data_IF_055922460024
#
_entry.id   IF_055922460024
#
_cell.length_a   1.000
_cell.length_b   1.000
_cell.length_c   1.000
_cell.angle_alpha   90.00
_cell.angle_beta   90.00
_cell.angle_gamma   90.00
#
_symmetry.space_group_name_H-M   'P 1'
#
loop_
_entity.id
_entity.type
_entity.pdbx_description
1 polymer ?
#
# COMPACT_ATOMS: atom_id res chain seq x y z
N UNK A 1 -5.08 7.08 -8.59
CA UNK A 1 -6.12 7.37 -8.14
C UNK A 1 -5.46 8.39 -6.92
N UNK A 2 -5.30 9.83 -7.30
CA UNK A 2 -4.81 10.21 -6.70
C UNK A 2 -5.30 10.80 -4.85
N UNK A 3 -4.60 11.49 -4.04
CA UNK A 3 -5.41 11.68 -2.42
C UNK A 3 -6.39 12.54 -3.17
N UNK A 4 -7.59 11.96 -2.76
CA UNK A 4 -9.21 12.45 -3.33
C UNK A 4 -8.80 13.96 -1.75
N UNK A 5 -8.03 13.79 -1.14
CA UNK A 5 -8.48 15.25 -0.06
C UNK A 5 -8.10 16.27 0.12
N UNK A 6 -6.46 15.83 -0.18
CA UNK A 6 -5.33 16.70 0.23
C UNK A 6 -5.12 17.75 -1.50
N UNK A 7 -5.23 17.22 -2.52
CA UNK A 7 -5.59 18.03 -3.80
C UNK A 7 -4.33 18.49 -4.35
N UNK A 8 -3.52 17.89 -3.75
CA UNK A 8 -1.66 18.15 -4.22
C UNK A 8 -1.07 16.81 -4.64
N UNK A 9 -1.32 17.14 -6.10
CA UNK A 9 -0.67 15.33 -6.75
C UNK A 9 0.25 16.46 -7.77
N UNK A 10 1.11 17.41 -7.59
CA UNK A 10 1.90 17.67 -8.27
C UNK A 10 3.61 17.53 -8.18
N UNK A 11 4.30 16.93 -8.48
CA UNK A 11 5.54 16.23 -7.83
C UNK A 11 6.59 17.63 -8.62
N UNK A 12 7.56 17.92 -7.52
CA UNK A 12 8.48 18.77 -7.53
C UNK A 12 9.97 18.45 -7.49
N UNK A 13 11.25 19.57 -7.72
CA UNK A 13 12.08 19.01 -7.49
C UNK A 13 12.68 18.36 -5.73
N UNK A 14 12.00 18.69 -4.97
CA UNK A 14 12.04 18.39 -4.01
C UNK A 14 11.38 17.29 -3.14
N UNK A 15 10.56 17.27 -4.16
CA UNK A 15 9.53 16.16 -3.59
C UNK A 15 8.34 15.95 -4.42
N UNK A 16 7.34 14.52 -4.17
CA UNK A 16 6.30 14.21 -4.36
C UNK A 16 5.39 14.76 -3.82
N UNK A 17 4.29 14.69 -4.71
CA UNK A 17 3.04 15.78 -4.14
C UNK A 17 3.11 17.12 -3.34
N UNK A 18 3.88 17.86 -3.62
CA UNK A 18 3.72 18.90 -2.37
C UNK A 18 3.36 20.16 -3.22
N UNK A 19 3.02 20.24 -4.52
CA UNK A 19 2.06 21.33 -5.23
C UNK A 19 0.77 21.16 -5.27
N UNK A 20 -0.74 21.44 -5.04
CA UNK A 20 -1.96 21.35 -4.87
C UNK A 20 -3.00 22.54 -4.14
N UNK A 21 -4.30 22.45 -4.54
CA UNK A 21 -4.99 22.90 -3.70
C UNK A 21 -5.56 22.98 -2.76
N UNK A 22 -4.96 21.77 -2.23
CA UNK A 22 -5.22 21.04 -0.15
C UNK A 22 -6.60 21.52 0.13
N UNK A 23 -7.96 21.34 -0.71
CA UNK A 23 -8.72 21.35 -0.50
C UNK A 23 -9.63 20.25 -0.51
N UNK A 24 -10.50 20.00 0.30
CA UNK A 24 -11.43 18.78 -0.24
C UNK A 24 -12.12 19.05 -1.45
N UNK A 25 -12.89 17.80 -1.95
CA UNK A 25 -13.18 17.92 -2.87
C UNK A 25 -15.18 17.72 -2.71
N UNK A 26 -15.95 18.89 -3.27
CA UNK A 26 -17.34 18.15 -2.64
C UNK A 26 -17.73 16.80 -3.64
N UNK A 27 -17.16 16.21 -4.82
CA UNK A 27 -17.51 14.75 -5.42
C UNK A 27 -16.12 14.42 -5.82
N UNK A 28 -16.07 13.17 -6.27
CA UNK A 28 -15.31 12.39 -6.80
C UNK A 28 -15.86 11.55 -7.50
N UNK A 29 -15.57 12.04 -9.34
CA UNK A 29 -15.72 11.06 -10.09
C UNK A 29 -15.03 10.13 -10.64
N UNK A 30 -15.42 8.65 -10.83
CA UNK A 30 -14.67 7.61 -11.79
C UNK A 30 -15.38 7.01 -12.87
N UNK A 31 -14.65 7.45 -13.97
CA UNK A 31 -15.19 7.18 -15.22
C UNK A 31 -14.13 5.66 -15.72
N UNK A 32 -14.84 4.66 -15.41
CA UNK A 32 -14.11 3.77 -15.84
C UNK A 32 -13.97 3.04 -17.07
N UNK A 33 -14.42 3.51 -18.08
CA UNK A 33 -14.55 3.81 -19.49
C UNK A 33 -12.59 4.07 -19.92
N UNK A 34 -12.57 4.89 -18.99
CA UNK A 34 -11.12 5.63 -19.32
C UNK A 34 -9.93 4.82 -18.91
N UNK A 35 -9.83 3.61 -18.32
CA UNK A 35 -9.38 2.31 -17.99
C UNK A 35 -9.08 1.72 -19.13
N UNK A 36 -9.69 1.66 -20.80
CA UNK A 36 -9.28 1.25 -22.24
C UNK A 36 -8.30 1.72 -22.75
N UNK A 37 -7.95 2.54 -21.81
CA UNK A 37 -6.72 3.41 -22.87
C UNK A 37 -5.65 3.40 -21.55
N UNK A 38 -5.20 2.46 -20.82
CA UNK A 38 -4.53 2.55 -19.30
C UNK A 38 -3.63 1.27 -20.01
N UNK A 39 -2.29 1.09 -20.24
CA UNK A 39 -1.72 0.58 -20.45
C UNK A 39 -1.79 -0.97 -19.29
N UNK A 40 -1.85 -1.78 -19.69
CA UNK A 40 -1.84 -3.36 -18.61
C UNK A 40 -1.31 -3.44 -17.78
N UNK A 41 0.50 -3.09 -17.66
CA UNK A 41 1.06 -3.19 -16.41
C UNK A 41 0.32 -1.89 -15.29
N UNK A 42 0.30 -1.03 -16.07
CA UNK A 42 -0.26 0.45 -15.31
C UNK A 42 -1.69 -0.01 -14.43
N UNK A 43 -2.43 -1.00 -15.19
CA UNK A 43 -3.95 -1.30 -14.29
C UNK A 43 -3.02 -2.54 -13.60
N UNK A 44 -2.13 -3.38 -13.39
CA UNK A 44 -1.88 -4.41 -12.86
C UNK A 44 -0.93 -3.64 -11.33
N UNK A 45 -0.41 -2.78 -11.69
CA UNK A 45 0.38 -1.89 -10.73
C UNK A 45 -0.86 -1.30 -9.65
N UNK A 46 -1.65 -0.66 -10.51
CA UNK A 46 -2.99 -0.02 -9.32
C UNK A 46 -3.74 -1.41 -8.55
N UNK A 47 -3.47 -2.24 -8.92
CA UNK A 47 -3.99 -3.67 -7.73
C UNK A 47 -3.15 -3.47 -6.67
N UNK A 48 -2.15 -3.44 -6.72
CA UNK A 48 -1.73 -3.25 -5.08
C UNK A 48 -2.16 -2.57 -4.47
N UNK A 49 -2.96 -1.27 -4.58
CA UNK A 49 -3.98 -0.90 -3.39
C UNK A 49 -5.51 -1.15 -3.39
N UNK A 50 -5.55 -1.80 -4.32
CA UNK A 50 -6.95 -2.90 -4.65
C UNK A 50 -6.88 -3.86 -3.54
N UNK A 51 -5.52 -4.39 -3.39
CA UNK A 51 -5.07 -5.72 -2.51
C UNK A 51 -5.11 -5.31 -1.19
N UNK A 52 -4.30 -4.33 -0.79
CA UNK A 52 -4.05 -3.15 0.75
C UNK A 52 -5.67 -3.05 1.17
N UNK A 53 -6.70 -2.78 0.28
CA UNK A 53 -7.90 -2.63 0.45
C UNK A 53 -8.70 -3.84 1.22
N UNK A 54 -8.34 -4.72 0.52
CA UNK A 54 -8.75 -6.16 0.90
C UNK A 54 -8.00 -6.17 2.44
N UNK A 55 -6.70 -6.41 2.36
CA UNK A 55 -6.07 -6.92 4.07
C UNK A 55 -6.87 -5.76 4.97
N UNK A 56 -6.52 -4.39 4.99
CA UNK A 56 -6.91 -3.53 5.80
C UNK A 56 -8.75 -3.71 6.32
N UNK A 57 -9.75 -4.06 5.19
CA UNK A 57 -11.20 -3.40 5.65
C UNK A 57 -11.81 -4.57 4.84
N UNK A 58 -11.72 -4.72 3.63
CA UNK A 58 -12.81 -5.76 2.94
C UNK A 58 -11.92 -7.04 2.62
N UNK A 59 -12.34 -8.09 2.95
CA UNK A 59 -11.54 -9.34 2.66
C UNK A 59 -11.86 -9.80 1.27
N UNK A 60 -13.64 -9.47 0.81
CA UNK A 60 -14.30 -9.89 -0.02
C UNK A 60 -13.06 -9.46 -1.50
N UNK A 61 -12.61 -8.16 -1.09
CA UNK A 61 -11.80 -8.19 -2.57
C UNK A 61 -10.78 -9.16 -2.59
N UNK A 62 -10.06 -9.62 -1.72
CA UNK A 62 -9.08 -10.90 -1.64
C UNK A 62 -9.73 -12.33 -2.51
N UNK A 63 -10.94 -12.34 -1.95
CA UNK A 63 -11.48 -13.52 -2.62
C UNK A 63 -11.73 -13.44 -3.94
N UNK A 64 -12.34 -12.20 -4.38
CA UNK A 64 -13.09 -12.41 -5.71
C UNK A 64 -11.87 -11.78 -6.81
N UNK A 65 -10.39 -11.84 -6.34
CA UNK A 65 -9.42 -11.63 -7.07
C UNK A 65 -8.72 -13.63 -7.40
N UNK A 66 -8.88 -14.09 -5.97
CA UNK A 66 -8.62 -15.55 -6.45
C UNK A 66 -9.31 -16.22 -7.02
N UNK A 67 -10.98 -15.82 -7.10
CA UNK A 67 -11.65 -16.36 -7.54
C UNK A 67 -11.57 -16.33 -9.44
N UNK A 68 -11.25 -15.36 -9.98
CA UNK A 68 -11.29 -14.88 -11.39
C UNK A 68 -10.17 -14.63 -11.55
N UNK A 69 -8.79 -14.73 -11.41
CA UNK A 69 -7.13 -14.42 -11.80
C UNK A 69 -7.46 -14.10 -13.22
N UNK A 70 -7.98 -14.84 -14.10
CA UNK A 70 -7.76 -14.36 -15.58
C UNK A 70 -8.60 -12.68 -16.24
N UNK A 71 -9.36 -12.30 -15.44
CA UNK A 71 -10.61 -11.43 -15.10
C UNK A 71 -9.65 -9.99 -14.63
N UNK A 72 -8.56 -10.13 -13.66
CA UNK A 72 -7.63 -8.97 -13.43
C UNK A 72 -6.98 -8.20 -14.44
N UNK A 73 -6.63 -8.99 -15.38
CA UNK A 73 -6.06 -7.93 -16.74
C UNK A 73 -6.56 -7.66 -17.76
N UNK A 74 -8.23 -7.69 -18.01
CA UNK A 74 -8.67 -7.05 -18.58
C UNK A 74 -9.82 -5.23 -17.46
N UNK A 75 -9.33 -4.61 -17.70
CA UNK A 75 -10.15 -3.61 -17.26
C UNK A 75 -11.12 -3.39 -17.70
N UNK A 76 -12.41 -3.80 -18.10
CA UNK A 76 -13.99 -4.13 -18.57
C UNK A 76 -14.06 -4.94 -18.12
N UNK A 77 -13.40 -5.79 -17.13
CA UNK A 77 -14.25 -7.10 -16.96
C UNK A 77 -15.26 -6.63 -15.22
N UNK A 78 -15.76 -7.42 -15.30
CA UNK A 78 -16.90 -7.11 -14.08
C UNK A 78 -16.07 -7.22 -12.77
N UNK A 79 -15.55 -8.05 -12.77
CA UNK A 79 -14.46 -8.26 -11.63
C UNK A 79 -13.44 -6.79 -11.43
N UNK A 80 -12.87 -6.02 -12.13
CA UNK A 80 -12.15 -5.09 -11.74
C UNK A 80 -12.98 -3.75 -11.81
N UNK A 81 -14.24 -3.67 -12.22
CA UNK A 81 -15.28 -3.17 -11.47
C UNK A 81 -15.66 -3.47 -10.47
N UNK A 82 -16.29 -3.84 -9.97
CA UNK A 82 -16.40 -4.61 -8.50
C UNK A 82 -15.49 -4.13 -7.29
N UNK A 83 -14.48 -4.61 -7.92
CA UNK A 83 -13.07 -4.33 -7.46
C UNK A 83 -12.70 -2.77 -6.93
N UNK A 84 -12.82 -1.90 -7.71
CA UNK A 84 -12.65 -0.76 -7.71
C UNK A 84 -14.11 -0.01 -6.88
N UNK A 85 -15.15 -0.61 -6.97
CA UNK A 85 -16.48 -0.07 -6.03
C UNK A 85 -16.37 -0.34 -4.78
N UNK A 86 -15.44 -1.30 -4.45
CA UNK A 86 -15.24 -2.12 -2.97
C UNK A 86 -14.26 -1.21 -2.64
N UNK A 87 -12.99 -0.68 -3.08
CA UNK A 87 -11.84 -0.20 -2.96
C UNK A 87 -12.00 1.68 -2.74
N UNK A 88 -13.28 1.76 -3.36
CA UNK A 88 -13.52 3.22 -3.17
C UNK A 88 -14.66 3.34 -2.01
N UNK A 89 -15.42 2.47 -1.70
CA UNK A 89 -15.86 2.14 -0.14
C UNK A 89 -14.96 1.93 0.83
N UNK A 90 -14.19 1.42 0.53
CA UNK A 90 -13.08 1.45 1.98
C UNK A 90 -12.49 2.99 2.42
N UNK A 91 -12.51 3.35 0.80
CA UNK A 91 -11.56 4.80 1.32
C UNK A 91 -12.66 5.78 1.76
N UNK A 92 -13.51 5.49 1.20
CA UNK A 92 -14.82 6.70 1.43
C UNK A 92 -14.70 6.26 2.98
N UNK A 93 -15.18 5.24 4.12
CA UNK A 93 -15.50 4.97 5.08
C UNK A 93 -14.54 5.68 6.14
N UNK A 94 -13.22 5.00 5.59
CA UNK A 94 -12.32 5.47 6.32
C UNK A 94 -12.16 6.64 6.14
N UNK A 95 -11.79 7.82 5.30
CA UNK A 95 -11.86 9.04 5.59
C UNK A 95 -12.88 9.94 5.67
N UNK A 96 -14.15 9.49 5.82
CA UNK A 96 -15.27 10.32 6.02
C UNK A 96 -15.21 10.49 7.39
N UNK A 97 -14.61 9.51 8.20
CA UNK A 97 -14.40 9.16 10.03
C UNK A 97 -13.12 10.08 10.42
N UNK A 98 -12.12 10.06 9.42
CA UNK A 98 -10.80 10.81 9.55
C UNK A 98 -9.77 11.73 8.73
N UNK A 99 -10.99 13.18 8.37
CA UNK A 99 -10.23 14.04 7.54
C UNK A 99 -9.13 14.19 7.91
N UNK A 100 -8.56 14.31 8.87
CA UNK A 100 -6.97 15.29 8.95
C UNK A 100 -6.17 14.23 9.38
N UNK A 101 -6.37 12.80 9.14
CA UNK A 101 -5.00 11.87 9.76
C UNK A 101 -4.73 11.84 11.20
N UNK A 102 -5.47 12.03 12.19
CA UNK A 102 -5.52 11.74 13.50
C UNK A 102 -5.17 10.48 13.95
N UNK A 103 -5.82 9.23 13.04
CA UNK A 103 -5.89 8.26 13.93
C UNK A 103 -6.67 7.03 12.51
N UNK A 104 -7.67 6.52 12.32
CA UNK A 104 -8.05 5.56 11.42
C UNK A 104 -7.59 6.24 10.19
N UNK A 105 -7.36 7.05 9.21
CA UNK A 105 -6.71 7.09 8.21
C UNK A 105 -5.67 6.50 8.01
N UNK A 106 -4.63 6.53 9.40
CA UNK A 106 -3.36 6.23 8.93
C UNK A 106 -3.10 4.68 8.47
N UNK A 107 -4.17 3.76 8.57
CA UNK A 107 -4.26 2.55 8.03
C UNK A 107 -4.07 2.10 6.63
N UNK A 108 -4.53 3.31 6.12
CA UNK A 108 -4.32 2.96 4.57
C UNK A 108 -2.96 3.40 3.80
N UNK A 109 -1.94 3.41 5.33
CA UNK A 109 -0.42 3.54 4.54
C UNK A 109 0.11 2.08 4.74
N UNK A 110 -0.90 1.27 5.23
CA UNK A 110 -0.51 -0.54 5.57
C UNK A 110 0.41 -0.81 4.30
N UNK A 111 1.89 -1.01 4.43
CA UNK A 111 2.81 -1.67 3.45
C UNK A 111 3.60 -0.03 3.14
N UNK A 112 3.24 1.14 3.14
CA UNK A 112 3.45 2.54 2.86
C UNK A 112 4.78 2.81 3.25
N UNK A 113 4.92 2.91 4.68
CA UNK A 113 6.25 2.94 5.44
C UNK A 113 7.54 2.53 4.20
N UNK A 114 7.88 1.49 4.26
CA UNK A 114 8.78 0.68 3.13
C UNK A 114 8.87 1.09 2.04
N UNK A 115 7.58 1.08 1.47
CA UNK A 115 7.38 0.92 -0.18
C UNK A 115 8.07 2.77 -0.25
N UNK A 116 7.49 3.78 0.37
CA UNK A 116 8.18 5.26 0.41
C UNK A 116 9.70 5.30 0.40
N UNK A 117 10.30 4.31 1.37
CA UNK A 117 11.48 4.54 1.29
C UNK A 117 12.12 3.83 0.17
N UNK A 118 11.49 2.58 -0.68
CA UNK A 118 12.14 2.24 -1.79
C UNK A 118 11.76 3.25 -3.26
N UNK A 119 10.63 3.97 -3.04
CA UNK A 119 10.14 4.76 -4.07
C UNK A 119 11.52 5.94 -4.41
N UNK A 120 11.81 6.33 -3.09
CA UNK A 120 13.26 6.83 -2.94
C UNK A 120 14.18 6.93 -3.28
N UNK A 121 14.89 5.63 -2.66
CA UNK A 121 16.10 5.14 -3.28
C UNK A 121 16.24 4.99 -4.17
N UNK A 122 14.80 4.25 -5.17
CA UNK A 122 15.13 3.93 -6.48
C UNK A 122 14.95 5.37 -7.30
N UNK A 123 15.15 6.30 -6.79
CA UNK A 123 14.50 7.85 -7.26
C UNK A 123 13.21 8.07 -7.93
N UNK A 124 12.53 6.90 -7.70
CA UNK A 124 10.84 6.99 -8.22
C UNK A 124 10.94 6.42 -9.63
N UNK A 125 12.13 5.31 -9.65
CA UNK A 125 11.77 4.48 -11.23
C UNK A 125 10.99 3.70 -10.54
N UNK A 126 10.54 3.09 -9.87
CA UNK A 126 9.82 1.95 -9.44
C UNK A 126 8.27 2.89 -9.36
N UNK A 127 7.87 1.62 -10.05
CA UNK A 127 6.04 2.02 -10.01
C UNK A 127 5.17 2.10 -8.34
N UNK A 128 4.69 2.58 -8.75
CA UNK A 128 4.18 2.85 -6.70
C UNK A 128 3.85 1.57 -6.23
N UNK A 129 2.73 0.86 -7.16
CA UNK A 129 2.32 -0.41 -6.53
C UNK A 129 3.52 -1.85 -6.23
N UNK A 130 4.18 -1.38 -7.42
CA UNK A 130 5.08 -2.32 -7.38
C UNK A 130 5.78 -2.22 -5.78
N UNK A 131 6.37 -0.63 -5.32
CA UNK A 131 6.77 -0.69 -3.79
C UNK A 131 6.08 -0.95 -2.90
N UNK A 132 4.53 -0.84 -3.22
CA UNK A 132 3.69 -0.71 -2.13
C UNK A 132 3.20 -2.21 -1.47
N UNK A 133 3.46 -3.35 -3.09
CA UNK A 133 3.60 -4.81 -3.20
C UNK A 133 4.29 -5.12 -1.98
N UNK A 134 5.71 -4.78 -2.25
CA UNK A 134 6.88 -5.52 -0.94
C UNK A 134 7.00 -4.92 0.27
N UNK A 135 6.32 -3.51 0.11
CA UNK A 135 5.44 -2.97 1.48
C UNK A 135 4.69 -3.62 2.48
N UNK A 136 3.85 -4.61 1.48
CA UNK A 136 2.87 -5.21 2.19
C UNK A 136 3.52 -6.85 2.60
N UNK A 137 4.10 -6.94 2.11
CA UNK A 137 4.66 -8.13 1.91
C UNK A 137 5.59 -8.44 3.45
N UNK A 138 6.51 -7.13 3.45
CA UNK A 138 7.22 -6.65 4.56
C UNK A 138 6.28 -6.24 5.83
N UNK A 139 5.38 -6.02 5.56
CA UNK A 139 4.55 -5.35 6.51
C UNK A 139 3.87 -6.68 7.39
N UNK A 140 3.35 -7.73 6.56
CA UNK A 140 3.09 -8.84 7.07
C UNK A 140 3.81 -9.74 7.66
N UNK A 141 5.33 -9.67 7.35
CA UNK A 141 6.07 -10.28 7.85
C UNK A 141 6.46 -9.81 8.95
N UNK A 142 6.51 -8.83 9.35
CA UNK A 142 6.40 -7.59 10.44
C UNK A 142 5.48 -8.15 11.74
N UNK A 143 4.25 -8.40 11.13
CA UNK A 143 3.10 -8.70 11.91
C UNK A 143 3.38 -9.85 12.27
N UNK A 144 3.69 -10.78 11.79
CA UNK A 144 4.18 -12.58 11.96
C UNK A 144 5.04 -12.59 12.76
N UNK A 145 6.50 -11.79 12.64
CA UNK A 145 7.44 -11.79 13.79
C UNK A 145 6.94 -11.19 14.89
N UNK A 146 5.88 -10.40 15.38
CA UNK A 146 5.54 -9.79 16.38
C UNK A 146 4.46 -10.48 17.05
N UNK A 147 4.05 -11.34 16.40
CA UNK A 147 2.57 -12.29 16.92
C UNK A 147 1.73 -11.38 16.70
N UNK A 148 1.39 -11.01 15.54
CA UNK A 148 -0.17 -10.07 15.79
C UNK A 148 -0.79 -10.98 14.20
N UNK A 149 0.11 -11.53 13.35
CA UNK A 149 -0.48 -12.11 12.01
C UNK A 149 0.06 -14.05 12.41
N UNK A 150 -0.98 -14.51 11.29
CA UNK A 150 -0.56 -15.75 11.20
C UNK A 150 0.41 -15.97 9.96
N UNK A 151 0.88 -17.26 9.63
CA UNK A 151 2.02 -17.30 8.36
C UNK A 151 0.62 -17.24 7.34
N UNK A 152 -0.60 -17.84 7.08
CA UNK A 152 -1.22 -18.32 6.29
C UNK A 152 -1.46 -17.21 5.57
N UNK A 153 -1.79 -15.50 6.52
CA UNK A 153 -2.07 -14.62 5.36
C UNK A 153 -1.14 -14.22 5.27
N UNK A 154 0.55 -14.13 5.71
CA UNK A 154 1.64 -13.64 5.15
C UNK A 154 1.62 -14.81 3.54
N UNK A 155 1.68 -15.57 3.69
CA UNK A 155 1.39 -16.47 2.37
C UNK A 155 0.56 -15.63 1.53
N UNK A 156 -0.92 -15.55 1.88
CA UNK A 156 -1.68 -15.19 1.24
C UNK A 156 -1.60 -13.98 0.42
N UNK A 157 -0.36 -13.15 1.28
CA UNK A 157 -0.30 -11.65 0.77
C UNK A 157 0.78 -11.41 -0.35
N UNK A 158 1.55 -12.55 -0.46
CA UNK A 158 2.79 -12.60 -1.03
C UNK A 158 1.71 -13.80 -2.53
N UNK A 159 1.23 -14.66 -2.59
CA UNK A 159 0.04 -15.30 -3.81
C UNK A 159 -0.04 -13.90 -4.29
N UNK A 160 -1.10 -12.95 -3.56
CA UNK A 160 -2.30 -12.15 -4.06
C UNK A 160 -1.08 -11.38 -5.02
N UNK A 161 0.14 -10.68 -3.91
CA UNK A 161 0.88 -9.80 -4.96
C UNK A 161 1.47 -10.38 -6.30
N UNK A 162 1.86 -11.62 -6.67
CA UNK A 162 2.24 -12.65 -7.39
C UNK A 162 1.47 -12.82 -8.16
N UNK A 163 0.32 -13.57 -8.16
CA UNK A 163 -0.62 -14.00 -9.04
C UNK A 163 -1.28 -12.48 -10.22
N UNK A 164 -0.87 -10.96 -9.62
CA UNK A 164 -1.12 -10.04 -10.37
C UNK A 164 0.14 -9.71 -10.98
N UNK A 165 1.67 -10.32 -11.08
CA UNK A 165 2.62 -9.86 -10.93
C UNK A 165 3.53 -9.15 -10.54
N UNK A 166 2.91 -8.94 -9.30
CA UNK A 166 3.79 -7.77 -8.70
C UNK A 166 4.98 -8.20 -7.62
N UNK A 167 6.28 -7.61 -7.36
CA UNK A 167 7.39 -8.15 -6.53
C UNK A 167 6.91 -8.14 -4.81
N UNK A 168 7.57 -9.27 -4.39
CA UNK A 168 6.95 -9.77 -3.63
C UNK A 168 8.78 -9.71 -2.79
N UNK A 169 9.47 -9.63 -3.48
CA UNK A 169 11.06 -9.21 -2.77
C UNK A 169 11.83 -8.13 -3.12
N UNK A 170 12.62 -7.57 -2.32
CA UNK A 170 13.60 -6.40 -2.49
C UNK A 170 15.16 -7.17 -2.37
N UNK A 171 16.29 -6.40 -3.14
CA UNK A 171 17.68 -6.74 -3.01
C UNK A 171 18.11 -6.31 -1.41
N UNK A 172 18.84 -6.44 -1.28
CA UNK A 172 19.46 -6.88 0.48
C UNK A 172 20.37 -5.82 0.48
N UNK A 173 20.75 -5.20 -0.63
CA UNK A 173 22.50 -4.38 -0.42
C UNK A 173 22.01 -2.97 -0.63
N UNK A 174 20.59 -2.72 0.23
CA UNK A 174 19.79 -0.99 0.03
C UNK A 174 19.53 -1.16 1.47
N UNK A 175 19.69 -2.15 2.35
CA UNK A 175 18.77 -1.62 3.79
C UNK A 175 19.25 -0.43 4.86
N UNK A 176 20.51 -0.10 4.73
CA UNK A 176 20.84 0.85 5.47
C UNK A 176 20.25 2.17 4.58
N UNK A 177 20.07 2.26 3.07
CA UNK A 177 19.60 3.50 2.64
C UNK A 177 18.05 3.40 2.89
N UNK A 178 17.55 2.39 2.74
CA UNK A 178 15.60 2.23 3.26
C UNK A 178 15.41 2.96 4.64
N UNK A 179 16.51 2.34 5.84
CA UNK A 179 16.49 2.52 7.06
C UNK A 179 16.57 4.16 7.44
N UNK A 180 17.43 4.75 6.98
CA UNK A 180 17.87 5.83 7.01
C UNK A 180 16.82 7.01 6.73
N UNK A 181 16.10 6.28 4.84
CA UNK A 181 15.30 7.01 4.61
C UNK A 181 13.58 7.09 5.46
N UNK A 182 13.24 5.50 6.08
CA UNK A 182 12.30 5.44 6.60
C UNK A 182 12.31 6.71 8.37
N UNK A 183 13.75 6.81 8.70
CA UNK A 183 13.95 7.52 10.08
C UNK A 183 13.92 9.32 9.84
N UNK A 184 14.28 9.42 8.36
CA UNK A 184 13.70 10.80 7.82
C UNK A 184 12.49 11.33 7.71
N UNK A 185 11.75 10.42 7.48
CA UNK A 185 10.67 10.65 7.04
C UNK A 185 9.78 11.26 8.61
N UNK A 186 10.29 10.17 9.28
CA UNK A 186 9.41 10.47 10.64
C UNK A 186 10.26 11.47 11.51
N UNK A 187 11.19 11.88 11.32
CA UNK A 187 11.65 13.33 12.77
C UNK A 187 10.72 14.40 12.23
N UNK A 188 9.62 14.55 10.96
CA UNK A 188 8.74 15.05 10.85
C UNK A 188 7.27 14.70 11.84
N UNK A 189 7.30 13.96 12.31
CA UNK A 189 6.11 12.99 13.14
C UNK A 189 6.25 12.20 14.61
N UNK A 190 7.06 12.51 15.13
CA UNK A 190 7.77 12.10 16.61
C UNK A 190 8.84 10.83 16.86
N UNK A 191 9.67 10.32 17.64
CA UNK A 191 10.63 9.37 17.81
C UNK A 191 10.57 8.14 17.79
N UNK A 192 9.33 7.24 17.45
CA UNK A 192 9.60 6.04 17.32
C UNK A 192 8.94 5.63 15.30
N UNK A 193 9.90 4.72 14.89
CA UNK A 193 9.16 4.20 13.85
C UNK A 193 7.87 3.51 13.74
N UNK A 194 6.75 3.89 13.19
CA UNK A 194 5.56 3.53 12.88
C UNK A 194 5.36 2.76 12.05
N UNK A 195 4.65 1.42 11.79
CA UNK A 195 4.54 0.77 10.57
C UNK A 195 2.25 0.48 11.61
N UNK A 196 2.24 0.15 9.92
CA UNK A 196 0.63 0.04 9.66
C UNK A 196 1.33 -1.76 9.68
N UNK A 197 0.50 -2.70 10.94
CA UNK A 197 0.61 -4.32 10.79
C UNK A 197 -0.69 -4.63 10.71
N UNK A 198 -1.28 -5.76 10.56
CA UNK A 198 -2.31 -6.51 10.86
C UNK A 198 -2.65 -7.69 12.18
N UNK A 199 -3.81 -6.91 12.81
CA UNK A 199 -3.77 -7.81 14.08
C UNK A 199 -5.13 -9.24 13.54
N UNK A 200 -4.29 -9.77 12.74
CA UNK A 200 -5.74 -10.83 12.37
C UNK A 200 -5.80 -10.18 10.74
N UNK A 201 -6.28 -10.40 10.20
CA UNK A 201 -6.95 -10.04 8.73
C UNK A 201 -8.14 -8.92 8.78
N UNK A 202 -8.53 -7.89 8.14
CA UNK A 202 -9.05 -6.86 7.99
C UNK A 202 -8.86 -5.84 9.36
N UNK A 203 -8.13 -6.43 10.19
CA UNK A 203 -8.05 -5.94 11.55
C UNK A 203 -6.34 -4.83 11.82
N UNK A 204 -6.64 -3.72 10.86
CA UNK A 204 -5.54 -3.40 11.29
C UNK A 204 -4.89 -2.15 12.30
N UNK A 205 -3.33 -2.27 13.08
CA UNK A 205 -3.04 -1.36 13.99
C UNK A 205 -1.63 -0.77 13.72
N UNK A 206 -1.47 0.07 14.28
CA UNK A 206 -0.16 1.14 15.01
C UNK A 206 0.73 -0.12 15.32
N UNK A 207 1.55 -0.40 15.09
CA UNK A 207 2.87 -0.80 15.87
C UNK A 207 4.11 0.16 15.65
N UNK A 208 4.34 1.05 16.97
CA UNK A 208 5.21 1.63 16.91
C UNK A 208 6.85 0.83 17.47
N UNK A 209 7.51 0.22 16.79
CA UNK A 209 8.82 0.14 16.91
C UNK A 209 10.00 0.59 17.75
N UNK A 210 9.92 -0.59 19.14
CA UNK A 210 10.94 -0.40 19.79
C UNK A 210 12.28 -0.66 19.86
N UNK A 211 12.29 -1.51 19.34
CA UNK A 211 13.91 -1.82 18.85
C UNK A 211 13.93 -2.20 17.26
N UNK A 212 14.78 -1.46 16.86
CA UNK A 212 14.83 -1.40 14.91
C UNK A 212 15.30 -2.74 14.74
N UNK A 213 15.91 -3.82 15.33
CA UNK A 213 16.93 -5.03 15.29
C UNK A 213 15.30 -6.10 14.43
N UNK A 214 14.77 -6.20 14.78
CA UNK A 214 13.09 -6.71 13.94
C UNK A 214 13.30 -6.20 12.78
N UNK A 215 12.96 -5.08 12.32
CA UNK A 215 13.23 -4.90 11.16
C UNK A 215 14.15 -4.93 10.04
N UNK A 216 15.15 -5.47 10.41
CA UNK A 216 16.58 -5.62 9.87
C UNK A 216 16.26 -7.39 9.36
N UNK A 217 15.99 -8.25 10.74
CA UNK A 217 15.92 -9.49 11.02
C UNK A 217 14.29 -9.55 9.93
N UNK A 218 13.32 -9.18 9.80
CA UNK A 218 12.11 -8.64 8.86
C UNK A 218 12.15 -8.71 7.52
N UNK A 219 13.29 -7.69 7.34
CA UNK A 219 13.70 -7.33 6.14
C UNK A 219 14.32 -8.39 5.45
N UNK A 220 15.12 -9.49 5.89
CA UNK A 220 15.54 -10.71 5.41
C UNK A 220 15.01 -11.40 4.98
N UNK A 221 13.58 -11.82 5.19
CA UNK A 221 12.08 -12.63 4.85
C UNK A 221 12.11 -12.29 3.49
N UNK A 222 12.14 -11.09 2.95
CA UNK A 222 11.87 -9.98 1.22
C UNK A 222 13.59 -9.88 0.87
N UNK A 223 14.60 -10.35 1.20
CA UNK A 223 15.69 -10.40 0.51
C UNK A 223 15.72 -11.21 -1.01
N UNK A 224 16.03 -10.87 -2.11
CA UNK A 224 15.79 -11.66 -3.16
C UNK A 224 17.44 -12.90 -3.40
#
# INVERSE_FOLDING_TARGET
LGDVYKRQAINTAEGKNLVGTFYPPVAVLCELGTLRTLPEHELLTGLAEVIKCGFIADPEILNLMEQAPEQLRDSQSAVIRELIERSIRVKAAIVSEDLRESGRREFLNYGHTLAHAIERVERYQWRHGAAVSVGMVFAAELGLATGYLDEATVDRTRRLCQSVGLPTSYRGDRWDQLLETMRRDKKARGNLLRFVVLDGLANPRIYEVPDESILFATFQEIVE
#
